data_IF_945319904312
#
_entry.id   IF_945319904312
#
_cell.length_a   1.000
_cell.length_b   1.000
_cell.length_c   1.000
_cell.angle_alpha   90.00
_cell.angle_beta   90.00
_cell.angle_gamma   90.00
#
_symmetry.space_group_name_H-M   'P 1'
#
loop_
_entity.id
_entity.type
_entity.pdbx_description
1 polymer ?
#
# COMPACT_ATOMS: atom_id res chain seq x y z
N UNK A 1 -70.37 1.44 -32.92
CA UNK A 1 -68.58 0.71 -33.00
C UNK A 1 -68.35 2.46 -32.58
N UNK A 2 -67.37 2.68 -31.42
CA UNK A 2 -66.85 4.06 -31.34
C UNK A 2 -65.40 3.63 -31.54
N UNK A 3 -64.72 4.37 -32.74
CA UNK A 3 -63.67 4.32 -33.12
C UNK A 3 -63.06 5.43 -31.90
N UNK A 4 -62.15 5.08 -31.48
CA UNK A 4 -61.27 5.47 -30.15
C UNK A 4 -59.93 6.68 -31.11
N UNK A 5 -60.32 7.90 -31.55
CA UNK A 5 -59.33 8.74 -32.20
C UNK A 5 -57.89 8.56 -31.21
N UNK A 6 -56.98 8.06 -31.87
CA UNK A 6 -55.33 7.73 -31.19
C UNK A 6 -55.05 9.57 -31.32
N UNK A 7 -54.90 10.01 -30.41
CA UNK A 7 -54.06 11.02 -30.62
C UNK A 7 -52.58 10.98 -30.38
N UNK A 8 -52.14 11.15 -31.86
CA UNK A 8 -50.41 11.01 -31.99
C UNK A 8 -50.20 12.20 -31.09
N UNK A 9 -49.41 12.35 -30.06
CA UNK A 9 -48.76 13.32 -29.60
C UNK A 9 -47.40 14.13 -30.17
N UNK A 10 -47.56 15.07 -30.99
CA UNK A 10 -46.50 15.50 -31.55
C UNK A 10 -45.44 16.60 -30.56
N UNK A 11 -44.51 16.09 -30.24
CA UNK A 11 -43.53 16.59 -29.54
C UNK A 11 -42.58 18.12 -29.88
N UNK A 12 -43.25 18.60 -29.55
CA UNK A 12 -42.39 20.17 -29.79
C UNK A 12 -41.01 20.24 -30.10
N UNK A 13 -40.39 20.82 -30.66
CA UNK A 13 -39.03 20.78 -30.64
C UNK A 13 -38.16 21.78 -29.37
N UNK A 14 -38.68 22.18 -29.04
CA UNK A 14 -38.35 22.73 -27.51
C UNK A 14 -38.22 21.78 -26.50
N UNK A 15 -39.27 20.88 -26.42
CA UNK A 15 -39.10 19.76 -25.47
C UNK A 15 -38.10 19.14 -25.84
N UNK A 16 -37.97 18.28 -27.00
CA UNK A 16 -36.70 17.06 -27.09
C UNK A 16 -35.64 18.20 -26.83
N UNK A 17 -35.11 19.44 -27.24
CA UNK A 17 -33.56 19.93 -26.82
C UNK A 17 -33.70 20.13 -25.04
N UNK A 18 -34.98 20.27 -24.66
CA UNK A 18 -34.87 20.26 -22.83
C UNK A 18 -34.82 18.70 -22.23
N UNK A 19 -35.19 17.51 -23.21
CA UNK A 19 -35.09 16.67 -22.44
C UNK A 19 -33.79 16.30 -22.64
N UNK A 20 -33.24 16.70 -23.87
CA UNK A 20 -31.47 16.29 -24.19
C UNK A 20 -30.62 17.01 -23.32
N UNK A 21 -31.03 18.74 -22.74
CA UNK A 21 -30.81 19.11 -21.67
C UNK A 21 -30.58 18.60 -20.23
N UNK A 22 -31.89 17.71 -19.79
CA UNK A 22 -31.70 17.28 -18.19
C UNK A 22 -31.59 15.98 -18.27
N UNK A 23 -31.70 15.11 -19.60
CA UNK A 23 -30.48 13.87 -19.33
C UNK A 23 -28.91 13.97 -19.63
N UNK A 24 -28.31 15.11 -20.68
CA UNK A 24 -26.68 15.25 -20.29
C UNK A 24 -26.73 15.75 -19.23
N UNK A 25 -27.09 16.74 -18.37
CA UNK A 25 -26.99 16.76 -17.17
C UNK A 25 -26.71 15.64 -15.80
N UNK A 26 -28.11 14.94 -16.40
CA UNK A 26 -28.30 13.68 -15.27
C UNK A 26 -26.88 12.69 -15.48
N UNK A 27 -26.60 12.51 -16.64
CA UNK A 27 -25.21 11.69 -17.05
C UNK A 27 -24.20 12.14 -16.13
N UNK A 28 -24.16 13.73 -16.69
CA UNK A 28 -23.09 13.86 -15.91
C UNK A 28 -22.62 13.88 -14.54
N UNK A 29 -23.89 14.19 -13.86
CA UNK A 29 -24.13 13.97 -12.45
C UNK A 29 -24.12 12.44 -12.24
N UNK A 30 -24.26 11.21 -12.42
CA UNK A 30 -24.21 10.01 -12.67
C UNK A 30 -22.83 9.65 -12.93
N UNK A 31 -21.71 9.98 -13.84
CA UNK A 31 -20.45 9.68 -14.06
C UNK A 31 -19.39 9.96 -13.25
N UNK A 32 -20.42 11.76 -12.08
CA UNK A 32 -19.54 11.86 -11.21
C UNK A 32 -19.37 11.20 -9.91
N UNK A 33 -20.38 11.07 -9.67
CA UNK A 33 -20.95 9.59 -8.55
C UNK A 33 -20.56 8.37 -8.93
N UNK A 34 -20.22 7.70 -9.87
CA UNK A 34 -19.83 6.73 -10.25
C UNK A 34 -17.74 7.04 -9.66
N UNK A 35 -17.24 8.05 -9.88
CA UNK A 35 -16.15 8.31 -10.17
C UNK A 35 -15.67 8.82 -8.17
N UNK A 36 -16.54 9.75 -7.51
CA UNK A 36 -16.37 9.20 -6.48
C UNK A 36 -16.27 8.50 -5.16
N UNK A 37 -17.17 7.29 -5.69
CA UNK A 37 -17.60 5.92 -5.41
C UNK A 37 -16.46 4.68 -5.90
N UNK A 38 -15.89 5.19 -6.83
CA UNK A 38 -14.53 3.96 -7.42
C UNK A 38 -13.16 4.53 -6.68
N UNK A 39 -13.03 5.91 -6.46
CA UNK A 39 -12.38 6.89 -5.48
C UNK A 39 -12.02 5.96 -4.02
N UNK A 40 -13.71 5.97 -3.13
CA UNK A 40 -13.68 5.74 -2.12
C UNK A 40 -13.42 3.60 -1.84
N UNK A 41 -13.76 3.50 -2.83
CA UNK A 41 -14.09 1.39 -2.44
C UNK A 41 -12.22 1.38 -3.24
N UNK A 42 -11.74 2.69 -3.68
CA UNK A 42 -9.94 2.09 -3.70
C UNK A 42 -9.33 2.50 -2.69
N UNK A 43 -9.88 3.14 -1.79
CA UNK A 43 -9.11 3.79 -0.65
C UNK A 43 -9.17 2.37 0.41
N UNK A 44 -10.34 2.71 0.56
CA UNK A 44 -10.99 1.16 0.80
C UNK A 44 -10.04 -0.34 0.88
N UNK A 45 -10.30 -0.50 -0.38
CA UNK A 45 -9.08 -2.07 -0.80
C UNK A 45 -7.41 -1.36 -0.37
N UNK A 46 -6.76 -0.49 -0.50
CA UNK A 46 -5.48 -0.18 -0.06
C UNK A 46 -5.46 -0.13 1.03
N UNK A 47 -6.51 0.28 2.45
CA UNK A 47 -6.76 0.17 3.72
C UNK A 47 -6.34 -0.87 4.11
N UNK A 48 -7.36 -1.82 3.42
CA UNK A 48 -7.27 -3.24 3.68
C UNK A 48 -6.44 -4.16 3.70
N UNK A 49 -5.23 -3.99 2.55
CA UNK A 49 -4.34 -4.16 1.53
C UNK A 49 -3.57 -3.87 2.98
N UNK A 50 -3.30 -2.58 2.96
CA UNK A 50 -2.26 -2.31 4.35
C UNK A 50 -2.44 -3.09 5.42
N UNK A 51 -3.71 -3.41 6.16
CA UNK A 51 -3.96 -3.74 7.03
C UNK A 51 -2.96 -5.12 7.41
N UNK A 52 -3.85 -5.84 6.33
CA UNK A 52 -2.94 -7.14 5.94
C UNK A 52 -1.43 -7.54 6.13
N UNK A 53 -0.54 -6.35 5.11
CA UNK A 53 0.56 -5.90 5.38
C UNK A 53 0.78 -5.49 6.83
N UNK A 54 0.80 -4.73 7.43
CA UNK A 54 1.22 -4.19 9.10
C UNK A 54 1.04 -5.53 9.83
N UNK A 55 0.22 -6.91 9.90
CA UNK A 55 0.70 -7.57 10.34
C UNK A 55 1.68 -8.56 9.52
N UNK A 56 1.94 -8.66 8.59
CA UNK A 56 3.22 -9.27 8.32
C UNK A 56 4.20 -8.57 8.58
N UNK A 57 4.44 -7.34 8.50
CA UNK A 57 5.88 -6.84 8.47
C UNK A 57 6.32 -6.53 9.94
N UNK A 58 5.38 -6.92 11.24
CA UNK A 58 5.14 -6.59 12.65
C UNK A 58 5.67 -8.02 13.11
N UNK A 59 4.96 -9.35 12.72
CA UNK A 59 5.67 -10.73 12.79
C UNK A 59 6.75 -10.83 11.97
N UNK A 60 7.25 -10.25 11.09
CA UNK A 60 8.20 -10.82 10.07
C UNK A 60 9.57 -9.68 11.19
N UNK A 61 9.51 -8.64 11.60
CA UNK A 61 10.15 -7.76 12.25
C UNK A 61 10.14 -8.24 13.86
N UNK A 62 9.34 -8.80 14.13
CA UNK A 62 9.19 -9.63 15.56
C UNK A 62 10.06 -10.89 15.95
N UNK A 63 10.18 -11.41 14.80
CA UNK A 63 11.33 -12.39 14.25
C UNK A 63 12.31 -12.20 14.15
N UNK A 64 12.61 -10.66 13.29
CA UNK A 64 14.07 -10.71 13.25
C UNK A 64 14.52 -10.09 14.13
N UNK A 65 15.71 -10.93 15.11
CA UNK A 65 16.35 -10.33 16.17
C UNK A 65 17.42 -8.78 15.75
N UNK A 66 17.50 -9.06 17.39
CA UNK A 66 18.01 -7.27 17.22
C UNK A 66 18.89 -6.64 16.58
N UNK A 67 19.85 -7.68 16.91
CA UNK A 67 21.16 -7.85 15.57
C UNK A 67 20.90 -7.16 14.32
N UNK A 68 20.07 -7.59 13.96
CA UNK A 68 19.68 -7.80 12.44
C UNK A 68 19.02 -6.61 12.11
N UNK A 69 18.48 -6.21 12.90
CA UNK A 69 17.29 -4.93 12.55
C UNK A 69 18.34 -3.32 13.31
N UNK A 70 19.22 -3.57 14.38
CA UNK A 70 19.97 -2.20 14.93
C UNK A 70 20.60 -1.67 13.50
N UNK A 71 21.30 -2.03 12.83
CA UNK A 71 21.95 -1.69 11.91
C UNK A 71 21.01 -0.91 11.07
N UNK A 72 19.99 -1.86 10.57
CA UNK A 72 19.05 -0.99 9.72
C UNK A 72 18.17 0.53 10.06
N UNK A 73 18.46 1.04 11.33
CA UNK A 73 17.29 2.03 11.57
C UNK A 73 18.71 3.37 11.46
N UNK A 74 19.67 2.82 10.87
CA UNK A 74 20.79 3.66 10.99
C UNK A 74 20.41 5.00 9.99
N UNK A 75 20.67 6.22 9.46
CA UNK A 75 20.56 6.72 7.97
C UNK A 75 21.38 6.45 7.28
N UNK A 76 20.54 6.67 5.87
CA UNK A 76 20.84 5.82 4.73
C UNK A 76 21.37 4.73 4.09
N UNK A 77 20.35 3.71 5.57
CA UNK A 77 19.92 2.49 4.56
C UNK A 77 18.74 2.56 3.89
N UNK A 78 18.92 1.48 3.23
CA UNK A 78 16.91 1.12 2.28
C UNK A 78 16.41 1.04 2.83
N UNK A 79 14.78 1.86 2.15
CA UNK A 79 13.78 1.15 2.82
C UNK A 79 13.24 -0.26 2.62
N UNK A 80 12.31 -0.55 3.24
CA UNK A 80 11.45 -1.68 3.47
C UNK A 80 10.41 -1.69 2.15
N UNK A 81 10.43 -2.92 1.36
CA UNK A 81 9.29 -2.59 0.74
C UNK A 81 8.10 -4.23 0.65
N UNK A 82 7.27 -3.66 1.12
CA UNK A 82 6.11 -5.10 0.93
C UNK A 82 4.99 -4.89 0.21
N UNK A 83 4.61 -6.51 -0.55
CA UNK A 83 3.66 -6.37 -1.16
C UNK A 83 2.89 -7.71 -1.65
N UNK A 84 1.87 -7.57 -1.98
CA UNK A 84 1.72 -9.18 -2.29
C UNK A 84 2.30 -9.78 -3.68
N UNK A 85 2.53 -10.53 -4.00
CA UNK A 85 2.63 -11.41 -5.25
C UNK A 85 2.06 -13.03 -5.22
N UNK A 86 2.03 -13.09 -7.00
CA UNK A 86 1.55 -14.47 -7.13
C UNK A 86 3.14 -15.68 -7.11
N UNK A 87 3.11 -16.42 -6.05
CA UNK A 87 4.58 -17.36 -5.97
C UNK A 87 3.86 -18.43 -6.40
N UNK A 88 5.04 -19.28 -6.82
CA UNK A 88 5.31 -20.98 -7.17
C UNK A 88 4.42 -21.81 -5.48
N UNK A 89 3.87 -22.23 -5.66
CA UNK A 89 3.45 -23.27 -4.36
C UNK A 89 4.23 -24.06 -4.09
N UNK A 90 5.31 -24.54 -5.02
CA UNK A 90 6.39 -25.92 -4.64
C UNK A 90 8.04 -25.45 -4.67
N UNK A 91 7.96 -23.92 -5.46
CA UNK A 91 9.16 -23.31 -5.58
C UNK A 91 9.54 -22.52 -4.44
N UNK A 92 10.87 -22.46 -3.59
CA UNK A 92 10.65 -22.00 -2.55
C UNK A 92 12.24 -21.27 -2.45
N UNK A 93 12.46 -19.83 -2.36
CA UNK A 93 14.22 -19.53 -1.91
C UNK A 93 14.73 -19.96 -1.38
N UNK A 94 16.25 -19.84 -1.26
CA UNK A 94 16.73 -19.64 -0.12
C UNK A 94 16.13 -19.04 1.26
N UNK A 95 15.28 -17.46 0.94
CA UNK A 95 15.03 -17.12 1.77
C UNK A 95 13.43 -17.57 2.97
N UNK A 96 12.95 -18.54 2.14
CA UNK A 96 12.22 -19.21 2.60
C UNK A 96 10.22 -18.73 1.52
N UNK A 97 10.85 -17.53 1.13
CA UNK A 97 9.97 -17.05 0.12
C UNK A 97 9.78 -17.86 -1.37
N UNK A 98 8.09 -18.11 -2.09
CA UNK A 98 8.15 -18.65 -2.62
C UNK A 98 8.26 -17.59 -4.26
N UNK A 99 9.16 -18.57 -5.18
CA UNK A 99 9.75 -17.53 -6.06
C UNK A 99 8.13 -17.06 -7.07
N UNK A 100 8.41 -16.00 -7.37
CA UNK A 100 7.12 -15.23 -8.09
C UNK A 100 7.17 -15.70 -9.55
N UNK A 101 5.81 -15.63 -10.02
CA UNK A 101 5.33 -16.50 -11.19
C UNK A 101 4.44 -15.72 -11.70
N UNK A 102 3.99 -15.46 -12.93
CA UNK A 102 2.73 -14.34 -13.64
C UNK A 102 1.66 -14.70 -13.14
N UNK A 103 0.98 -13.28 -13.11
CA UNK A 103 -0.45 -13.44 -12.45
C UNK A 103 -1.45 -14.37 -12.37
N UNK A 104 -2.25 -15.00 -11.84
CA UNK A 104 -3.00 -15.88 -12.75
C UNK A 104 -2.58 -17.58 -12.12
N UNK A 105 -1.32 -18.04 -11.79
CA UNK A 105 -1.05 -18.91 -11.59
C UNK A 105 -0.27 -19.94 -10.83
N UNK A 106 -0.21 -18.65 -9.68
CA UNK A 106 0.23 -18.96 -8.68
C UNK A 106 -0.47 -18.18 -7.27
N UNK A 107 -0.10 -18.84 -6.23
CA UNK A 107 -0.52 -18.97 -4.78
C UNK A 107 -0.48 -17.60 -4.34
N UNK A 108 -1.54 -16.68 -3.96
CA UNK A 108 -1.32 -15.62 -3.30
C UNK A 108 0.14 -15.25 -1.96
N UNK A 109 1.12 -14.62 -1.91
CA UNK A 109 2.01 -14.71 -1.18
C UNK A 109 2.56 -12.91 -0.91
N UNK A 110 3.14 -12.94 0.27
CA UNK A 110 3.54 -11.66 0.87
C UNK A 110 5.04 -11.72 0.72
N UNK A 111 5.35 -10.81 0.43
CA UNK A 111 7.13 -10.10 0.54
C UNK A 111 7.34 -9.23 1.56
N UNK A 112 8.29 -9.47 2.16
CA UNK A 112 9.28 -8.17 2.73
C UNK A 112 10.61 -8.38 2.52
N UNK A 113 11.17 -7.01 1.46
CA UNK A 113 12.50 -7.06 0.87
C UNK A 113 12.84 -5.75 1.31
N UNK A 114 14.30 -5.59 1.62
CA UNK A 114 14.75 -4.03 1.32
C UNK A 114 15.06 -3.52 0.06
N UNK A 115 15.04 -2.16 0.16
CA UNK A 115 15.33 -2.12 -1.80
C UNK A 115 16.58 -2.37 -1.91
N UNK A 116 17.52 -2.74 -0.96
CA UNK A 116 18.76 -2.96 -1.64
C UNK A 116 18.54 -4.46 -2.40
N UNK A 117 17.46 -4.97 -1.67
CA UNK A 117 17.56 -6.56 -2.51
C UNK A 117 17.90 -6.99 -3.69
N UNK A 118 18.63 -7.52 -4.42
CA UNK A 118 18.26 -7.94 -5.67
C UNK A 118 17.07 -8.79 -6.26
N UNK A 119 16.44 -9.67 -5.78
CA UNK A 119 15.42 -10.48 -5.98
C UNK A 119 13.76 -9.28 -5.63
N UNK A 120 14.03 -8.11 -5.30
CA UNK A 120 13.18 -7.30 -5.36
C UNK A 120 12.57 -6.61 -6.81
N UNK A 121 13.20 -6.15 -7.92
CA UNK A 121 13.38 -6.12 -9.35
C UNK A 121 12.58 -7.35 -9.62
N UNK A 122 12.45 -8.38 -9.39
CA UNK A 122 11.91 -9.63 -10.15
C UNK A 122 10.39 -9.51 -9.11
N UNK A 123 10.76 -9.24 -7.46
CA UNK A 123 9.21 -9.62 -7.20
C UNK A 123 8.04 -8.46 -7.58
N UNK A 124 8.56 -7.21 -7.87
CA UNK A 124 7.99 -6.07 -8.59
C UNK A 124 7.38 -6.10 -9.74
N UNK A 125 7.93 -7.24 -10.56
CA UNK A 125 6.97 -7.39 -11.90
C UNK A 125 6.10 -8.32 -11.46
N UNK A 126 5.93 -8.78 -10.74
CA UNK A 126 5.06 -10.26 -10.59
C UNK A 126 4.28 -9.67 -9.20
N UNK A 127 4.08 -8.19 -8.85
CA UNK A 127 3.34 -7.94 -8.03
C UNK A 127 1.76 -8.17 -8.31
N UNK A 128 0.71 -8.36 -7.18
CA UNK A 128 -0.48 -8.30 -7.23
C UNK A 128 -1.44 -7.26 -6.52
N UNK A 129 -1.08 -6.25 -6.90
CA UNK A 129 -2.51 -5.01 -6.09
C UNK A 129 -1.21 -4.18 -6.20
N UNK A 130 -0.83 -3.23 -4.38
CA UNK A 130 -0.51 -2.42 -4.00
C UNK A 130 1.19 -2.69 -3.41
N UNK A 131 2.16 -1.99 -3.89
CA UNK A 131 3.33 -1.93 -2.99
C UNK A 131 3.03 -0.56 -1.94
N UNK A 132 3.56 -1.06 -1.02
CA UNK A 132 4.06 -0.20 0.73
C UNK A 132 5.40 -0.12 0.97
N UNK A 133 6.01 1.08 0.87
CA UNK A 133 7.15 1.24 1.45
C UNK A 133 6.91 1.24 3.23
N UNK A 134 8.05 0.93 3.77
CA UNK A 134 8.33 0.97 4.79
C UNK A 134 9.25 1.72 5.62
N UNK A 135 9.13 2.82 6.75
CA UNK A 135 10.07 3.30 7.08
C UNK A 135 10.03 2.86 8.33
N UNK A 136 11.45 2.20 9.11
CA UNK A 136 11.74 1.85 10.34
C UNK A 136 12.54 3.73 11.20
N UNK A 137 11.82 3.95 12.24
CA UNK A 137 12.57 5.00 12.65
C UNK A 137 12.06 4.69 14.62
N UNK A 138 13.51 5.07 15.14
CA UNK A 138 13.37 4.88 16.23
C UNK A 138 12.51 5.67 17.22
N UNK A 139 11.75 5.41 18.17
CA UNK A 139 11.00 5.34 19.09
C UNK A 139 11.35 6.47 20.17
N UNK A 140 11.56 7.75 19.85
CA UNK A 140 11.88 8.81 20.98
C UNK A 140 10.85 9.00 22.07
N UNK A 141 11.65 9.15 23.54
CA UNK A 141 10.34 9.43 24.49
C UNK A 141 10.18 11.20 23.86
N UNK A 142 11.21 11.74 23.95
CA UNK A 142 10.74 13.45 23.48
C UNK A 142 11.12 13.68 21.76
N UNK A 143 10.27 14.15 21.56
CA UNK A 143 10.29 14.72 19.92
C UNK A 143 11.41 16.00 19.88
N UNK A 144 12.33 16.20 21.10
CA UNK A 144 13.27 17.30 21.02
C UNK A 144 14.49 16.76 21.10
N UNK A 145 14.63 15.46 21.57
CA UNK A 145 15.94 14.96 21.87
C UNK A 145 16.61 14.50 20.40
N UNK A 146 17.15 14.86 20.25
CA UNK A 146 18.22 14.62 18.90
C UNK A 146 19.01 13.12 19.73
N UNK A 147 17.91 11.91 19.02
CA UNK A 147 18.78 10.22 19.77
C UNK A 147 19.29 9.88 18.68
N UNK A 148 20.80 10.12 18.47
CA UNK A 148 21.24 9.17 17.94
C UNK A 148 21.58 7.64 18.34
N UNK A 149 21.51 6.95 17.33
CA UNK A 149 21.45 5.47 17.51
C UNK A 149 23.14 5.64 17.48
N UNK A 150 23.63 4.73 18.93
CA UNK A 150 25.34 4.40 18.38
C UNK A 150 25.53 4.13 17.58
N UNK A 151 27.38 3.87 16.91
CA UNK A 151 27.86 3.21 16.33
C UNK A 151 27.42 1.56 16.08
N UNK A 152 27.69 1.39 17.40
CA UNK A 152 27.92 -0.59 17.73
C UNK A 152 27.02 -0.70 18.48
N UNK A 153 26.11 -2.02 18.08
CA UNK A 153 24.80 -2.45 18.75
C UNK A 153 25.38 -2.53 20.73
N UNK A 154 26.51 -3.03 20.89
CA UNK A 154 26.99 -3.11 22.14
C UNK A 154 26.86 -1.87 22.91
N UNK A 155 26.77 -0.77 22.32
CA UNK A 155 26.95 0.60 23.01
C UNK A 155 25.67 1.00 23.44
N UNK A 156 24.59 0.24 22.92
CA UNK A 156 22.78 0.39 23.02
C UNK A 156 22.68 -0.21 24.56
N UNK A 157 22.69 0.76 24.76
CA UNK A 157 22.29 0.51 26.70
C UNK A 157 21.00 0.11 27.10
N UNK A 158 19.87 0.31 26.32
CA UNK A 158 18.49 -0.42 26.55
C UNK A 158 18.29 -1.50 25.83
N UNK A 159 17.16 -2.50 26.73
CA UNK A 159 17.01 -4.19 26.66
C UNK A 159 16.61 -3.97 25.34
N UNK A 160 15.64 -3.32 24.65
CA UNK A 160 14.70 -3.17 23.56
C UNK A 160 14.72 -2.13 22.75
N UNK A 161 15.17 -2.73 21.64
CA UNK A 161 14.91 -1.68 20.42
C UNK A 161 13.64 -1.11 20.25
N UNK A 162 13.47 0.03 20.67
CA UNK A 162 11.75 0.49 20.25
C UNK A 162 12.16 1.20 18.90
N UNK A 163 10.81 0.85 18.20
CA UNK A 163 11.24 1.51 16.83
C UNK A 163 9.56 2.01 16.76
N UNK A 164 9.15 3.67 15.80
CA UNK A 164 8.31 3.39 15.30
C UNK A 164 7.94 2.04 13.79
N UNK A 165 7.29 1.62 13.22
CA UNK A 165 7.21 1.17 12.28
C UNK A 165 5.87 1.80 11.20
N UNK A 166 6.22 2.48 9.92
CA UNK A 166 5.39 3.54 9.30
C UNK A 166 5.51 2.89 7.73
N UNK A 167 4.03 2.59 7.18
CA UNK A 167 3.51 2.08 6.16
C UNK A 167 3.10 2.89 4.97
N UNK A 168 3.33 2.76 3.92
CA UNK A 168 3.23 4.40 2.91
C UNK A 168 3.02 3.89 1.93
N UNK A 169 1.89 4.23 1.18
CA UNK A 169 1.65 3.35 -0.10
C UNK A 169 2.33 4.27 -1.24
N UNK A 170 3.27 3.02 -1.98
CA UNK A 170 3.98 3.46 -3.10
C UNK A 170 3.87 3.29 -4.53
N UNK A 171 3.08 4.56 -5.33
CA UNK A 171 2.82 3.96 -6.51
C UNK A 171 4.35 3.96 -7.53
N UNK A 172 5.30 3.87 -6.76
CA UNK A 172 6.43 3.81 -8.33
C UNK A 172 7.68 3.46 -7.21
N UNK A 173 7.52 2.24 -6.65
CA UNK A 173 8.64 1.29 -6.03
C UNK A 173 9.99 1.19 -7.29
N UNK A 174 11.07 2.26 -5.96
CA UNK A 174 12.63 2.00 -6.94
C UNK A 174 12.87 3.56 -7.06
N UNK A 175 11.92 4.38 -7.10
CA UNK A 175 12.22 5.42 -7.58
C UNK A 175 12.43 6.49 -5.67
N UNK A 176 13.46 7.48 -6.14
CA UNK A 176 14.01 8.05 -4.97
C UNK A 176 13.36 8.20 -3.80
N UNK A 177 14.48 7.18 -2.87
CA UNK A 177 14.50 7.06 -1.63
C UNK A 177 14.30 8.13 -0.74
N UNK A 178 14.29 9.17 -0.86
CA UNK A 178 15.37 10.20 0.08
C UNK A 178 13.83 10.67 0.15
N UNK A 179 12.53 10.92 -1.21
CA UNK A 179 11.41 12.00 -0.32
C UNK A 179 10.88 11.01 -0.26
N UNK A 180 9.95 10.92 1.22
CA UNK A 180 8.66 10.03 1.67
C UNK A 180 7.54 11.20 1.87
N UNK A 181 6.66 10.96 0.83
CA UNK A 181 5.62 11.61 1.55
C UNK A 181 4.40 11.73 2.43
N UNK A 182 4.60 12.58 2.86
CA UNK A 182 4.06 12.53 4.71
C UNK A 182 2.52 12.06 4.45
N UNK A 183 2.14 12.09 3.19
CA UNK A 183 0.52 12.79 3.10
C UNK A 183 0.00 11.18 2.40
N UNK A 184 0.94 10.27 1.86
CA UNK A 184 0.65 8.80 1.81
C UNK A 184 1.07 7.61 2.78
N UNK A 185 0.80 8.40 3.90
CA UNK A 185 1.23 7.46 5.03
C UNK A 185 -0.20 6.56 5.41
N UNK A 186 0.03 5.38 5.06
CA UNK A 186 -1.31 4.76 5.46
C UNK A 186 -1.44 4.26 7.37
N UNK A 187 -0.93 3.87 7.39
CA UNK A 187 -0.65 3.22 9.09
C UNK A 187 0.75 3.56 9.08
N UNK A 188 0.43 3.46 11.17
CA UNK A 188 1.95 3.60 11.68
C UNK A 188 1.65 2.73 13.30
N UNK A 189 2.58 1.98 13.48
CA UNK A 189 2.64 1.44 15.08
C UNK A 189 4.16 1.68 15.55
N UNK A 190 3.83 1.51 16.83
CA UNK A 190 4.96 1.37 17.58
C UNK A 190 5.49 -0.09 18.10
N UNK A 191 6.63 -0.89 18.06
CA UNK A 191 7.08 -2.11 18.06
C UNK A 191 8.34 -2.08 19.28
N UNK A 192 8.75 -2.97 19.71
CA UNK A 192 9.44 -3.36 20.44
C UNK A 192 10.66 -4.50 20.35
N UNK A 193 11.60 -4.75 19.87
CA UNK A 193 12.42 -5.63 19.25
C UNK A 193 13.54 -5.77 20.78
N UNK A 194 13.52 -6.97 21.47
CA UNK A 194 13.98 -7.41 22.45
C UNK A 194 15.40 -7.98 21.98
N UNK A 195 16.85 -7.81 23.07
CA UNK A 195 17.80 -8.62 22.63
C UNK A 195 17.63 -9.92 23.22
#
# INVERSE_FOLDING_TARGET
MKSASQQTTAFTLVEVVLAMAIISVAGLLMIAAIGESTQAFGEHRSLDAAIQIEELVRSRLERTGFSTLYPTLKPGNSPYYAYAYHGHPTDVRADGTPTPISAGSGQLAYGLRRGSDPSLAQDLDSVSGEVFRIRLTPFLTDPAETFQLPDEEKDYDPAALRIYVEIFLDPLPGENAEEWPSHRRRLSFPLSIYR
#
